data_IF_096293459791
#
_entry.id   IF_096293459791
#
_cell.length_a   1.000
_cell.length_b   1.000
_cell.length_c   1.000
_cell.angle_alpha   90.00
_cell.angle_beta   90.00
_cell.angle_gamma   90.00
#
_symmetry.space_group_name_H-M   'P 1'
#
loop_
_entity.id
_entity.type
_entity.pdbx_description
1 polymer ?
#
# COMPACT_ATOMS: atom_id res chain seq x y z
N UNK A 1 0.99 5.41 11.35
CA UNK A 1 0.61 4.61 12.62
C UNK A 1 1.78 4.20 13.23
N UNK A 2 2.34 3.44 12.73
CA UNK A 2 3.91 3.19 13.87
C UNK A 2 5.17 4.13 12.99
N UNK A 3 5.34 4.05 11.64
CA UNK A 3 6.32 4.77 11.59
C UNK A 3 6.26 6.40 11.81
N UNK A 4 5.08 6.98 12.04
CA UNK A 4 4.95 8.00 12.68
C UNK A 4 5.27 8.17 14.64
N UNK A 5 4.90 7.43 14.84
CA UNK A 5 5.46 6.67 16.24
C UNK A 5 6.87 7.13 16.38
N UNK A 6 7.64 6.56 15.67
CA UNK A 6 8.86 6.70 15.52
C UNK A 6 9.78 7.75 15.15
N UNK A 7 8.99 9.07 14.45
CA UNK A 7 9.44 10.15 13.87
C UNK A 7 9.71 9.70 12.44
N UNK A 8 8.78 8.87 11.62
CA UNK A 8 9.54 8.42 10.35
C UNK A 8 8.39 9.05 9.74
N UNK A 9 8.01 10.56 9.55
CA UNK A 9 6.94 10.72 9.31
C UNK A 9 6.42 10.89 7.48
N UNK A 10 8.03 10.85 6.82
CA UNK A 10 8.01 11.03 5.39
C UNK A 10 7.58 9.50 4.48
N UNK A 11 7.96 8.08 5.44
CA UNK A 11 7.94 6.84 4.79
C UNK A 11 6.80 6.27 5.25
N UNK A 12 6.26 7.13 6.20
CA UNK A 12 4.44 6.68 6.88
C UNK A 12 3.76 7.49 5.78
N UNK A 13 3.93 8.46 5.24
CA UNK A 13 2.76 9.32 4.01
C UNK A 13 3.79 8.68 2.78
N UNK A 14 4.74 8.16 2.29
CA UNK A 14 4.87 7.60 1.24
C UNK A 14 4.26 5.72 1.29
N UNK A 15 4.37 5.21 2.59
CA UNK A 15 3.28 4.09 2.44
C UNK A 15 2.19 4.49 2.66
N UNK A 16 1.61 4.96 3.05
CA UNK A 16 0.24 5.63 3.35
C UNK A 16 -0.56 5.78 1.55
N UNK A 17 0.32 6.52 1.08
CA UNK A 17 -0.25 7.53 -0.38
C UNK A 17 -0.13 6.24 -1.34
N UNK A 18 0.69 5.32 -0.87
CA UNK A 18 1.03 4.32 -1.94
C UNK A 18 -0.45 2.98 -1.89
N UNK A 19 -0.90 2.75 -0.29
CA UNK A 19 -1.65 2.08 -0.09
C UNK A 19 -2.69 2.60 -0.97
N UNK A 20 -3.27 3.93 -0.23
CA UNK A 20 -4.46 4.74 -1.12
C UNK A 20 -4.44 4.34 -2.32
N UNK A 21 -3.53 4.39 -3.19
CA UNK A 21 -3.46 4.62 -4.86
C UNK A 21 -3.48 3.52 -5.27
N UNK A 22 -3.17 2.15 -4.67
CA UNK A 22 -3.26 0.66 -5.40
C UNK A 22 -4.49 0.48 -4.67
N UNK A 23 -4.82 0.76 -3.78
CA UNK A 23 -6.59 0.28 -2.95
C UNK A 23 -8.12 0.68 -3.86
N UNK A 24 -7.63 2.45 -4.62
CA UNK A 24 -8.15 2.41 -5.02
C UNK A 24 -8.02 2.36 -6.82
N UNK A 25 -7.53 2.19 -7.23
CA UNK A 25 -6.83 2.09 -9.02
C UNK A 25 -6.59 0.57 -9.40
N UNK A 26 -6.07 -0.27 -8.43
CA UNK A 26 -5.68 -1.32 -8.99
C UNK A 26 -6.87 -2.68 -8.38
N UNK A 27 -7.31 -2.35 -7.05
CA UNK A 27 -8.01 -3.66 -6.63
C UNK A 27 -9.46 -3.76 -7.26
N UNK A 28 -9.88 -4.83 -8.01
CA UNK A 28 -11.56 -5.08 -8.03
C UNK A 28 -12.35 -5.04 -6.96
N UNK A 29 -12.29 -5.12 -5.80
CA UNK A 29 -12.94 -5.24 -4.40
C UNK A 29 -12.00 -5.67 -2.98
N UNK A 30 -12.21 -5.26 -1.95
CA UNK A 30 -11.84 -4.69 -1.31
C UNK A 30 -12.06 -6.30 -0.66
N UNK A 31 -12.97 -6.99 -0.94
CA UNK A 31 -13.31 -8.33 -0.01
C UNK A 31 -11.96 -9.32 0.27
N UNK A 32 -12.16 -9.95 0.93
CA UNK A 32 -11.17 -11.28 1.26
C UNK A 32 -11.63 -12.39 -0.04
N UNK A 33 -10.26 -12.82 -1.04
CA UNK A 33 -10.54 -13.46 -1.88
C UNK A 33 -11.33 -13.06 -3.50
N UNK A 34 -11.92 -12.16 -3.10
CA UNK A 34 -12.29 -10.96 -4.05
C UNK A 34 -11.63 -9.73 -4.81
N UNK A 35 -10.35 -9.50 -4.43
CA UNK A 35 -9.37 -8.46 -5.00
C UNK A 35 -8.81 -8.91 -6.02
N UNK A 36 -8.24 -10.01 -7.01
CA UNK A 36 -8.13 -9.95 -8.04
C UNK A 36 -6.40 -10.33 -8.21
N UNK A 37 -6.17 -10.32 -6.61
CA UNK A 37 -4.50 -10.67 -6.52
C UNK A 37 -4.34 -11.48 -5.27
N UNK A 38 -2.99 -11.84 -4.92
CA UNK A 38 -2.85 -12.74 -3.97
C UNK A 38 -2.54 -11.76 -2.97
N UNK A 39 -2.08 -11.70 -1.67
CA UNK A 39 -1.91 -10.71 -0.44
C UNK A 39 -0.50 -10.76 -1.03
N UNK A 40 0.42 -11.46 -1.18
CA UNK A 40 1.72 -10.93 -1.62
C UNK A 40 1.87 -10.42 -2.56
N UNK A 41 1.35 -10.33 -4.26
CA UNK A 41 1.11 -9.69 -5.19
C UNK A 41 1.00 -7.99 -4.78
N UNK A 42 -0.49 -7.93 -3.70
CA UNK A 42 -0.85 -6.66 -3.35
C UNK A 42 0.34 -5.67 -2.63
N UNK A 43 1.22 -6.93 -1.77
CA UNK A 43 2.74 -6.34 -0.96
C UNK A 43 3.19 -5.59 -2.11
N UNK A 44 3.54 -6.46 -2.94
CA UNK A 44 4.93 -5.88 -3.87
C UNK A 44 4.44 -4.72 -4.32
N UNK A 45 3.08 -4.83 -5.07
CA UNK A 45 2.57 -3.68 -5.41
C UNK A 45 2.48 -2.63 -4.71
N UNK A 46 2.46 -2.23 -3.67
CA UNK A 46 2.74 -1.14 -2.10
C UNK A 46 4.45 -0.89 -2.01
N UNK A 47 5.23 -2.12 -2.43
CA UNK A 47 6.39 -1.87 -2.20
C UNK A 47 7.31 -1.04 -3.16
N UNK A 48 7.09 -1.64 -4.62
CA UNK A 48 7.45 -0.86 -5.72
C UNK A 48 6.68 0.51 -5.57
N UNK A 49 5.46 1.08 -5.30
CA UNK A 49 5.11 2.16 -4.99
C UNK A 49 5.84 3.21 -4.60
N UNK A 50 6.09 2.35 -3.27
CA UNK A 50 7.17 3.46 -2.39
C UNK A 50 8.29 3.47 -3.03
N UNK A 51 8.81 2.24 -3.63
CA UNK A 51 10.26 2.61 -4.37
C UNK A 51 10.39 3.61 -5.50
N UNK A 52 9.49 3.75 -6.01
CA UNK A 52 9.33 4.20 -7.10
C UNK A 52 8.86 5.92 -6.86
N UNK A 53 8.60 6.35 -5.79
CA UNK A 53 8.72 7.72 -5.27
C UNK A 53 9.79 8.69 -4.66
#
# INVERSE_FOLDING_TARGET
>A
MMLETLGQEKAAKAIEDSVKFITANKLKSLAAGKMGFSTSQVGDMVAQKVADM
#
